data_IF_286854609176
#
_entry.id   IF_286854609176
#
_cell.length_a   1.000
_cell.length_b   1.000
_cell.length_c   1.000
_cell.angle_alpha   90.00
_cell.angle_beta   90.00
_cell.angle_gamma   90.00
#
_symmetry.space_group_name_H-M   'P 1'
#
loop_
_entity.id
_entity.type
_entity.pdbx_description
1 polymer ?
#
# COMPACT_ATOMS: atom_id res chain seq x y z
N UNK A 1 0.52 -4.03 0.06
CA UNK A 1 1.60 -2.80 -0.33
C UNK A 1 1.60 -2.47 0.92
N UNK A 2 2.88 -2.32 1.05
CA UNK A 2 3.74 -2.00 2.48
C UNK A 2 3.53 -0.66 2.63
N UNK A 3 2.97 -0.10 3.63
CA UNK A 3 2.77 1.43 4.26
C UNK A 3 3.68 1.38 5.49
N UNK A 4 4.57 2.48 5.49
CA UNK A 4 4.98 3.10 6.64
C UNK A 4 4.33 3.70 7.57
N UNK A 5 4.26 3.30 8.92
CA UNK A 5 3.28 3.88 9.79
C UNK A 5 4.52 5.05 10.62
N UNK A 6 4.05 6.06 11.34
CA UNK A 6 4.65 6.74 12.34
C UNK A 6 4.17 6.50 13.65
N UNK A 7 4.44 6.08 14.82
CA UNK A 7 3.79 5.82 15.88
C UNK A 7 4.46 7.28 16.97
N UNK A 8 4.13 7.44 17.44
CA UNK A 8 4.02 8.49 18.69
C UNK A 8 3.66 7.68 19.71
N UNK A 9 4.60 7.37 20.71
CA UNK A 9 3.86 7.02 21.74
C UNK A 9 3.11 7.90 23.55
N UNK A 10 2.58 7.09 23.68
CA UNK A 10 1.47 7.81 24.85
C UNK A 10 2.60 8.78 26.01
N UNK A 11 2.79 9.69 26.27
CA UNK A 11 3.56 10.31 27.50
C UNK A 11 3.16 10.16 28.54
N UNK A 12 1.71 9.62 29.40
CA UNK A 12 1.22 9.60 30.29
C UNK A 12 0.31 8.65 30.24
N UNK A 13 -0.48 8.53 31.35
CA UNK A 13 -1.90 6.89 31.78
C UNK A 13 -2.71 7.72 30.96
N UNK A 14 -2.75 8.87 30.02
CA UNK A 14 -3.94 9.70 29.24
C UNK A 14 -4.02 10.10 28.40
N UNK A 15 -3.14 10.11 27.38
CA UNK A 15 -2.47 10.04 26.13
C UNK A 15 -2.20 8.54 25.53
N UNK A 16 -3.24 8.73 24.45
CA UNK A 16 -3.66 7.67 23.75
C UNK A 16 -2.46 7.24 22.14
N UNK A 17 -1.83 6.17 22.02
CA UNK A 17 -1.01 6.19 20.78
C UNK A 17 -1.26 7.00 19.86
N UNK A 18 -0.74 7.86 18.99
CA UNK A 18 -0.82 8.42 17.77
C UNK A 18 0.06 7.74 16.66
N UNK A 19 -1.32 7.91 15.41
CA UNK A 19 -0.39 7.10 14.18
C UNK A 19 -1.11 7.82 13.42
N UNK A 20 0.18 8.23 12.05
CA UNK A 20 0.11 8.66 11.20
C UNK A 20 1.25 7.81 10.14
N UNK A 21 0.64 7.74 8.63
CA UNK A 21 0.67 7.30 7.52
C UNK A 21 0.89 8.13 6.28
N UNK A 22 2.34 8.63 6.11
CA UNK A 22 2.81 9.59 5.48
C UNK A 22 2.58 9.48 4.20
N UNK A 23 2.66 7.85 3.40
CA UNK A 23 1.90 7.75 2.13
C UNK A 23 0.80 8.10 1.36
N UNK A 24 -0.03 7.87 2.40
CA UNK A 24 -1.60 8.66 2.48
C UNK A 24 -1.77 10.05 2.62
N UNK A 25 -1.03 10.96 3.12
CA UNK A 25 -0.42 12.13 3.53
C UNK A 25 -0.28 13.20 2.06
N UNK A 26 -1.15 14.08 1.91
CA UNK A 26 -0.56 15.10 0.31
C UNK A 26 -1.49 16.44 0.86
N UNK A 27 -1.19 17.18 -0.22
CA UNK A 27 -2.20 18.60 -0.40
C UNK A 27 -3.28 18.08 0.11
N UNK A 28 -4.26 17.36 -0.29
CA UNK A 28 -5.91 17.15 -0.09
C UNK A 28 -5.89 16.39 1.03
N UNK A 29 -4.89 15.13 1.31
CA UNK A 29 -5.16 14.02 1.88
C UNK A 29 -4.72 13.86 3.32
N UNK A 30 -5.17 13.18 4.31
CA UNK A 30 -4.75 13.11 5.33
C UNK A 30 -4.76 11.78 6.60
N UNK A 31 -4.30 11.15 6.55
CA UNK A 31 -4.37 9.72 6.88
C UNK A 31 -3.73 9.80 8.62
N UNK A 32 -4.74 9.76 9.75
CA UNK A 32 -4.13 10.06 11.18
C UNK A 32 -4.97 8.99 11.68
N UNK A 33 -4.68 8.38 12.78
CA UNK A 33 -5.30 6.98 13.84
C UNK A 33 -4.82 6.93 15.14
N UNK A 34 -5.44 6.45 16.08
CA UNK A 34 -5.27 6.59 17.36
C UNK A 34 -5.81 5.18 17.89
N UNK A 35 -4.95 4.49 19.24
CA UNK A 35 -4.93 3.49 19.75
C UNK A 35 -5.01 3.69 21.62
N UNK A 36 -5.82 3.06 22.22
CA UNK A 36 -5.54 3.02 23.85
C UNK A 36 -4.86 2.62 24.37
N UNK A 37 -4.21 1.29 23.71
CA UNK A 37 -3.38 0.25 24.04
C UNK A 37 -2.42 -0.26 22.85
N UNK A 38 -1.16 -1.23 22.98
CA UNK A 38 -0.45 -1.75 21.75
C UNK A 38 -1.25 -2.77 21.22
N UNK A 39 -1.97 -3.26 21.92
CA UNK A 39 -2.96 -4.04 20.97
C UNK A 39 -3.83 -3.82 20.03
N UNK A 40 -4.18 -2.50 20.41
CA UNK A 40 -5.52 -1.76 19.49
C UNK A 40 -4.46 -1.03 17.71
N UNK A 41 -3.12 -1.22 17.76
CA UNK A 41 -2.43 -0.08 16.88
C UNK A 41 -2.63 -0.25 15.35
N UNK A 42 -2.26 -2.03 15.59
CA UNK A 42 -2.58 -2.33 14.22
C UNK A 42 -4.35 -2.09 13.39
N UNK A 43 -5.06 -2.94 14.21
CA UNK A 43 -6.31 -2.79 14.02
C UNK A 43 -6.76 -1.67 13.10
N UNK A 44 -6.38 0.01 14.15
CA UNK A 44 -7.15 0.65 14.09
C UNK A 44 -6.04 1.79 13.15
N UNK A 45 -4.94 1.41 12.47
CA UNK A 45 -5.01 2.11 11.47
C UNK A 45 -4.52 1.29 10.19
N UNK A 46 -5.01 -0.04 10.88
CA UNK A 46 -5.73 -0.72 9.18
C UNK A 46 -6.85 -0.20 8.74
N UNK A 47 -7.72 -0.03 9.37
CA UNK A 47 -9.24 0.53 9.18
C UNK A 47 -9.17 2.54 9.15
N UNK A 48 -7.98 2.97 9.47
CA UNK A 48 -7.95 4.45 8.91
C UNK A 48 -7.59 4.60 7.24
N UNK A 49 -6.47 3.43 7.08
CA UNK A 49 -5.98 3.01 5.35
C UNK A 49 -7.04 3.05 4.76
N UNK A 50 -7.97 1.53 5.25
CA UNK A 50 -8.47 1.36 3.95
C UNK A 50 -9.84 2.45 4.46
N UNK A 51 -10.38 3.53 5.28
CA UNK A 51 -11.21 4.37 4.65
C UNK A 51 -10.62 5.56 4.11
N UNK A 52 -9.15 5.53 4.35
CA UNK A 52 -8.38 6.63 3.50
C UNK A 52 -8.55 6.31 2.22
N UNK A 53 -8.12 4.82 1.64
CA UNK A 53 -7.98 4.09 0.11
C UNK A 53 -9.41 4.72 -0.53
N UNK A 54 -10.62 4.02 0.42
CA UNK A 54 -12.02 4.13 -0.16
C UNK A 54 -12.44 5.98 -0.51
N UNK A 55 -12.02 6.34 0.32
CA UNK A 55 -11.95 8.07 -0.35
C UNK A 55 -11.34 8.30 -1.23
N UNK A 56 -10.41 8.54 -1.21
CA UNK A 56 -9.05 8.50 -2.48
C UNK A 56 -9.48 7.62 -3.36
N UNK A 57 -10.42 6.62 -3.86
CA UNK A 57 -11.30 6.27 -4.99
C UNK A 57 -12.59 7.18 -5.10
N UNK A 58 -13.07 6.99 -4.44
CA UNK A 58 -14.21 7.55 -4.45
C UNK A 58 -14.40 9.28 -5.10
N UNK A 59 -13.28 9.86 -4.89
CA UNK A 59 -12.69 11.20 -5.44
C UNK A 59 -11.98 10.87 -6.73
N UNK A 60 -12.15 9.89 -6.97
CA UNK A 60 -11.32 9.42 -8.47
C UNK A 60 -9.77 9.35 -8.29
N UNK A 61 -9.02 9.22 -7.21
CA UNK A 61 -7.63 9.40 -6.87
C UNK A 61 -6.93 8.01 -7.56
N UNK A 62 -6.22 8.11 -8.17
CA UNK A 62 -5.18 6.75 -8.90
C UNK A 62 -4.52 6.17 -7.74
N UNK A 63 -5.21 5.34 -6.19
CA UNK A 63 -4.31 4.57 -6.03
C UNK A 63 -3.14 3.92 -5.78
N UNK A 64 -2.90 3.57 -7.25
CA UNK A 64 -1.77 2.57 -7.50
C UNK A 64 -0.60 3.50 -7.34
N UNK A 65 -0.93 5.24 -7.87
CA UNK A 65 0.25 5.99 -8.00
C UNK A 65 0.72 6.31 -6.27
N UNK A 66 0.59 5.69 -5.65
CA UNK A 66 0.93 6.22 -4.18
C UNK A 66 2.10 5.35 -3.94
N UNK A 67 2.92 5.81 -3.76
CA UNK A 67 4.64 5.48 -3.47
C UNK A 67 4.74 5.83 -1.93
N UNK A 68 5.22 4.46 -1.20
CA UNK A 68 5.56 4.54 0.48
C UNK A 68 6.85 4.18 -0.11
N UNK A 69 7.52 6.03 0.72
CA UNK A 69 9.26 6.26 0.62
C UNK A 69 9.81 5.42 1.65
N UNK A 70 9.32 4.65 2.57
CA UNK A 70 10.08 4.23 3.77
C UNK A 70 10.72 5.28 4.97
N UNK A 71 10.28 4.56 6.09
CA UNK A 71 10.55 5.54 7.42
C UNK A 71 12.31 5.73 7.17
N UNK A 72 13.13 5.87 6.46
CA UNK A 72 14.16 6.52 6.63
C UNK A 72 14.07 7.84 5.84
N UNK A 73 13.24 7.61 5.12
CA UNK A 73 12.95 8.83 4.26
C UNK A 73 11.76 9.73 4.81
N UNK A 74 10.52 9.01 5.83
CA UNK A 74 9.96 10.13 6.13
C UNK A 74 10.36 10.46 7.91
N UNK A 75 11.80 9.81 8.33
CA UNK A 75 11.97 10.51 9.66
C UNK A 75 12.96 11.65 9.02
N UNK A 76 13.51 12.14 8.08
CA UNK A 76 13.83 13.05 7.33
C UNK A 76 13.28 14.46 7.42
N UNK A 77 11.82 14.32 7.38
CA UNK A 77 11.02 15.23 7.46
C UNK A 77 10.64 15.85 8.86
N UNK A 78 11.04 16.91 9.17
CA UNK A 78 10.17 18.12 10.59
C UNK A 78 8.64 17.48 10.60
N UNK A 79 7.94 17.31 9.17
CA UNK A 79 6.67 17.23 9.93
C UNK A 79 6.25 15.55 10.43
N UNK A 80 7.12 14.94 10.56
CA UNK A 80 7.54 13.98 11.56
C UNK A 80 7.81 13.49 12.50
N UNK A 81 8.76 14.35 12.90
CA UNK A 81 9.51 14.53 14.06
C UNK A 81 9.21 14.01 15.61
N UNK A 82 7.33 14.00 15.39
CA UNK A 82 7.25 13.84 16.72
C UNK A 82 6.92 12.51 16.70
N UNK A 83 7.60 11.73 15.61
CA UNK A 83 7.03 10.20 15.40
C UNK A 83 8.17 9.14 16.09
N UNK A 84 8.28 8.84 17.40
CA UNK A 84 9.13 7.79 18.05
C UNK A 84 9.47 6.74 17.30
N UNK A 85 8.46 5.90 17.02
CA UNK A 85 8.68 4.62 16.49
C UNK A 85 7.69 4.12 14.65
N UNK A 86 8.34 3.32 14.40
CA UNK A 86 8.20 3.39 13.08
C UNK A 86 7.76 1.74 12.71
N UNK A 87 6.63 1.56 12.18
CA UNK A 87 5.66 0.02 11.44
C UNK A 87 5.66 0.01 10.18
N UNK A 88 5.56 -1.06 9.89
CA UNK A 88 5.50 -1.46 8.23
C UNK A 88 4.64 -2.69 8.60
N UNK A 89 3.30 -1.85 7.65
CA UNK A 89 2.00 -3.49 7.78
C UNK A 89 1.67 -3.25 5.93
N UNK A 90 1.18 -4.14 6.09
CA UNK A 90 1.09 -4.57 4.35
C UNK A 90 -0.43 -4.94 4.12
N UNK A 91 -0.87 -4.16 3.28
CA UNK A 91 -2.57 -4.09 2.75
C UNK A 91 -2.15 -4.40 1.18
N UNK A 92 -3.40 -5.28 1.28
CA UNK A 92 -3.97 -6.09 -0.19
C UNK A 92 -4.89 -4.79 -0.80
N UNK A 93 -3.79 -4.62 -1.87
CA UNK A 93 -5.12 -3.29 -2.48
C UNK A 93 -5.11 -3.76 -3.67
N UNK A 94 -5.71 -5.30 -3.84
CA UNK A 94 -6.79 -5.98 -4.98
C UNK A 94 -7.74 -6.00 -4.23
N UNK A 95 -8.23 -5.65 -3.29
CA UNK A 95 -10.19 -5.19 -3.13
C UNK A 95 -10.55 -4.49 -4.14
N UNK A 96 -9.49 -2.94 -3.90
CA UNK A 96 -9.55 -1.99 -4.84
C UNK A 96 -9.98 -1.98 -6.45
N UNK A 97 -9.07 -3.00 -6.84
CA UNK A 97 -9.22 -2.94 -8.15
C UNK A 97 -10.04 -3.40 -9.16
N UNK A 98 -11.64 -3.12 -8.28
CA UNK A 98 -12.67 -3.34 -8.96
C UNK A 98 -13.00 -4.86 -9.23
N UNK A 99 -14.05 -5.42 -9.75
CA UNK A 99 -13.99 -6.93 -10.16
C UNK A 99 -13.38 -7.52 -11.22
N UNK A 100 -12.40 -8.71 -11.14
CA UNK A 100 -11.78 -9.39 -12.03
C UNK A 100 -12.61 -9.73 -13.00
N UNK A 101 -12.20 -9.37 -14.31
CA UNK A 101 -12.49 -9.19 -15.54
C UNK A 101 -12.12 -10.51 -16.38
N UNK A 102 -12.88 -12.07 -17.02
CA UNK A 102 -11.97 -12.04 -17.83
C UNK A 102 -11.82 -11.91 -18.87
N UNK A 103 -10.29 -11.98 -19.76
CA UNK A 103 -9.81 -11.74 -20.71
C UNK A 103 -9.77 -12.79 -22.05
N UNK A 104 -9.95 -12.49 -22.88
CA UNK A 104 -9.84 -13.67 -24.37
C UNK A 104 -8.32 -12.16 -25.14
N UNK A 105 -7.20 -13.08 -25.42
CA UNK A 105 -6.57 -12.35 -25.68
C UNK A 105 -5.34 -13.04 -26.51
N UNK A 106 -4.83 -12.84 -27.79
CA UNK A 106 -3.86 -13.83 -28.85
C UNK A 106 -2.53 -13.36 -28.54
N UNK A 107 -1.18 -14.23 -27.82
CA UNK A 107 -0.34 -14.07 -27.89
C UNK A 107 0.85 -14.63 -28.66
N UNK A 108 1.92 -14.15 -29.30
CA UNK A 108 3.06 -15.45 -29.21
C UNK A 108 3.15 -16.71 -28.83
N UNK A 109 3.20 -18.07 -29.52
CA UNK A 109 3.41 -19.08 -28.59
C UNK A 109 4.76 -18.65 -28.06
N UNK A 110 5.78 -18.64 -28.27
CA UNK A 110 6.96 -18.52 -27.78
C UNK A 110 7.03 -17.25 -26.19
N UNK A 111 5.87 -16.46 -26.32
CA UNK A 111 5.86 -15.63 -25.43
C UNK A 111 4.86 -16.54 -24.33
N UNK A 112 3.90 -17.21 -24.54
CA UNK A 112 3.36 -18.08 -23.37
C UNK A 112 4.28 -19.14 -22.73
N UNK A 113 5.08 -19.48 -23.66
CA UNK A 113 6.26 -20.64 -23.07
C UNK A 113 6.83 -19.76 -22.35
N UNK A 114 7.34 -18.91 -22.75
CA UNK A 114 8.23 -17.95 -21.48
C UNK A 114 7.72 -17.60 -20.13
N UNK A 115 6.73 -17.15 -20.33
CA UNK A 115 5.59 -16.81 -19.20
C UNK A 115 5.36 -18.27 -18.18
N UNK A 116 5.52 -19.03 -19.25
CA UNK A 116 4.63 -20.55 -18.22
C UNK A 116 5.90 -20.69 -17.63
N UNK A 117 7.00 -20.73 -18.10
CA UNK A 117 8.64 -21.25 -17.86
C UNK A 117 8.97 -20.36 -16.07
N UNK A 118 8.83 -19.37 -16.63
CA UNK A 118 8.74 -17.83 -15.27
C UNK A 118 7.69 -18.31 -14.28
N UNK A 119 6.27 -18.36 -14.59
CA UNK A 119 5.50 -18.86 -13.35
C UNK A 119 5.83 -20.10 -12.46
N UNK A 120 6.43 -21.15 -13.22
CA UNK A 120 6.47 -22.72 -12.54
C UNK A 120 7.61 -22.59 -12.04
N UNK A 121 8.62 -21.39 -11.66
CA UNK A 121 9.84 -21.80 -11.70
C UNK A 121 9.96 -20.68 -10.35
N UNK A 122 8.56 -19.88 -10.08
CA UNK A 122 8.84 -18.39 -9.12
C UNK A 122 8.26 -18.84 -7.86
N UNK A 123 8.44 -18.71 -6.66
CA UNK A 123 7.26 -18.14 -5.91
C UNK A 123 6.56 -17.06 -5.52
N UNK A 124 7.18 -15.92 -6.74
CA UNK A 124 6.84 -14.59 -6.64
C UNK A 124 5.33 -14.54 -7.66
N UNK A 125 5.14 -15.52 -8.60
CA UNK A 125 4.47 -15.36 -9.48
C UNK A 125 3.02 -16.78 -9.30
N UNK A 126 2.14 -16.35 -8.54
CA UNK A 126 0.82 -17.23 -8.27
C UNK A 126 0.45 -18.06 -9.84
N UNK A 127 0.15 -17.59 -10.85
CA UNK A 127 -0.47 -17.89 -12.13
C UNK A 127 -0.09 -16.51 -13.58
N UNK A 128 -0.35 -17.05 -14.93
CA UNK A 128 -0.11 -16.40 -15.73
C UNK A 128 -0.82 -14.84 -16.03
N UNK A 129 -2.36 -14.85 -15.10
CA UNK A 129 -2.91 -13.80 -14.44
C UNK A 129 -2.22 -12.80 -14.36
N UNK A 130 -1.48 -13.28 -12.88
CA UNK A 130 -0.78 -12.68 -11.90
C UNK A 130 0.43 -11.84 -12.33
N UNK A 131 1.29 -12.84 -13.04
CA UNK A 131 2.04 -12.17 -14.16
C UNK A 131 2.35 -11.09 -14.76
N UNK A 132 0.77 -11.52 -15.93
CA UNK A 132 0.63 -10.49 -16.79
C UNK A 132 -0.08 -9.00 -15.68
N UNK A 133 -0.93 -9.46 -14.85
CA UNK A 133 -1.04 -8.25 -13.82
C UNK A 133 0.43 -7.37 -12.97
N UNK A 134 0.75 -7.60 -12.84
CA UNK A 134 2.51 -7.35 -12.41
C UNK A 134 3.08 -6.60 -13.21
N UNK A 135 3.03 -7.48 -14.65
CA UNK A 135 4.12 -6.70 -15.75
C UNK A 135 3.45 -5.95 -16.24
N UNK A 136 1.81 -5.57 -16.62
CA UNK A 136 1.21 -4.56 -16.82
C UNK A 136 1.40 -3.10 -15.90
N UNK A 137 0.77 -3.12 -14.63
CA UNK A 137 1.00 -2.33 -13.76
C UNK A 137 2.94 -1.85 -13.72
N UNK A 138 3.77 -2.99 -13.98
CA UNK A 138 4.85 -1.96 -14.00
C UNK A 138 5.55 -1.19 -15.35
N UNK A 139 4.54 -1.66 -16.43
CA UNK A 139 4.54 -0.93 -17.55
C UNK A 139 3.97 0.69 -17.40
N UNK A 140 2.73 0.54 -17.25
CA UNK A 140 1.75 1.93 -16.76
C UNK A 140 2.20 2.36 -15.86
N UNK A 141 3.17 1.90 -14.65
CA UNK A 141 3.62 2.95 -13.67
C UNK A 141 4.89 3.34 -13.90
N UNK A 142 5.61 3.02 -15.49
CA UNK A 142 6.91 4.07 -15.67
C UNK A 142 6.27 4.97 -16.65
N UNK A 143 5.57 5.85 -16.11
CA UNK A 143 5.51 7.62 -17.23
C UNK A 143 6.81 7.54 -17.74
N UNK A 144 7.07 7.85 -18.98
CA UNK A 144 8.63 8.40 -19.65
C UNK A 144 8.48 10.30 -19.31
#
# INVERSE_FOLDING_TARGET
MLFTIGVETPQDENTAFGMVVPALCNDEYSCFSAADSEGEIIPQVTDAIHTMLELMIDEEFDILSIKDKGFRFYKTLEDYDYCDTWLLIDIDLTAYFGNKKRLNITLPQYLIDRIDSKVTHSDIYRDRSHFLAVASQKELGNRI
#
